data_IF_681307491168
#
_entry.id   IF_681307491168
#
_cell.length_a   1.000
_cell.length_b   1.000
_cell.length_c   1.000
_cell.angle_alpha   90.00
_cell.angle_beta   90.00
_cell.angle_gamma   90.00
#
_symmetry.space_group_name_H-M   'P 1'
#
loop_
_entity.id
_entity.type
_entity.pdbx_description
1 polymer ?
#
# COMPACT_ATOMS: atom_id res chain seq x y z
N UNK A 1 71.21 13.42 -19.82
CA UNK A 1 70.10 14.37 -19.05
C UNK A 1 71.22 14.61 -17.75
N UNK A 2 71.47 16.13 -17.68
CA UNK A 2 71.26 16.34 -16.49
C UNK A 2 70.34 16.34 -15.31
N UNK A 3 70.73 16.67 -14.45
CA UNK A 3 69.85 16.30 -12.89
C UNK A 3 68.44 17.26 -12.88
N UNK A 4 69.12 17.94 -13.43
CA UNK A 4 67.51 19.45 -13.93
C UNK A 4 66.72 18.94 -15.13
N UNK A 5 67.39 18.53 -15.89
CA UNK A 5 66.14 17.72 -16.88
C UNK A 5 65.56 16.78 -16.46
N UNK A 6 66.03 15.89 -15.69
CA UNK A 6 65.16 14.61 -14.63
C UNK A 6 64.21 15.53 -14.14
N UNK A 7 64.37 16.86 -13.38
CA UNK A 7 63.43 17.55 -12.57
C UNK A 7 62.45 17.62 -13.24
N UNK A 8 62.70 18.50 -14.00
CA UNK A 8 61.56 19.19 -15.67
C UNK A 8 60.67 18.28 -15.85
N UNK A 9 61.55 16.62 -16.38
CA UNK A 9 60.45 15.84 -16.71
C UNK A 9 59.41 14.98 -15.86
N UNK A 10 59.87 15.22 -15.07
CA UNK A 10 59.12 14.50 -13.45
C UNK A 10 58.24 15.32 -12.89
N UNK A 11 58.15 16.90 -13.44
CA UNK A 11 57.14 17.57 -13.33
C UNK A 11 55.96 17.88 -14.41
N UNK A 12 57.03 17.56 -15.78
CA UNK A 12 55.79 17.83 -16.45
C UNK A 12 54.99 16.20 -16.74
N UNK A 13 55.20 14.83 -16.52
CA UNK A 13 54.49 14.29 -15.78
C UNK A 13 53.43 14.16 -15.08
N UNK A 14 54.17 14.57 -13.64
CA UNK A 14 52.97 14.93 -12.92
C UNK A 14 52.01 15.81 -13.37
N UNK A 15 52.22 17.04 -14.13
CA UNK A 15 51.22 18.12 -14.23
C UNK A 15 49.92 17.37 -15.42
N UNK A 16 50.43 16.36 -16.71
CA UNK A 16 49.89 15.89 -17.74
C UNK A 16 49.06 14.82 -16.25
N UNK A 17 49.37 13.96 -16.05
CA UNK A 17 48.32 12.92 -14.55
C UNK A 17 47.52 13.87 -14.16
N UNK A 18 47.71 14.70 -13.70
CA UNK A 18 46.73 15.67 -12.85
C UNK A 18 45.19 16.57 -13.99
N UNK A 19 46.21 17.03 -15.14
CA UNK A 19 45.32 17.32 -16.06
C UNK A 19 44.37 15.63 -16.91
N UNK A 20 44.77 14.82 -16.85
CA UNK A 20 43.90 13.90 -17.34
C UNK A 20 42.96 13.17 -16.15
N UNK A 21 43.22 13.18 -15.30
CA UNK A 21 42.36 13.30 -13.47
C UNK A 21 41.36 14.08 -13.82
N UNK A 22 41.46 15.22 -14.36
CA UNK A 22 40.89 16.41 -14.02
C UNK A 22 39.82 15.99 -15.34
N UNK A 23 40.47 15.88 -16.75
CA UNK A 23 39.37 15.24 -17.86
C UNK A 23 38.44 14.09 -17.62
N UNK A 24 38.67 13.55 -16.97
CA UNK A 24 38.41 11.85 -16.76
C UNK A 24 37.09 12.36 -15.90
N UNK A 25 37.35 13.13 -14.47
CA UNK A 25 36.24 13.64 -13.05
C UNK A 25 35.50 14.60 -13.84
N UNK A 26 35.56 15.46 -15.04
CA UNK A 26 34.45 15.96 -15.56
C UNK A 26 33.91 14.89 -17.03
N UNK A 27 34.39 13.84 -17.74
CA UNK A 27 33.35 12.84 -18.28
C UNK A 27 32.27 12.18 -17.62
N UNK A 28 33.35 11.76 -16.33
CA UNK A 28 32.04 11.38 -15.52
C UNK A 28 31.12 12.35 -14.93
N UNK A 29 31.21 13.38 -14.41
CA UNK A 29 29.91 14.16 -14.24
C UNK A 29 29.08 14.57 -15.44
N UNK A 30 29.97 14.50 -16.55
CA UNK A 30 28.80 14.45 -17.74
C UNK A 30 28.10 13.34 -18.05
N UNK A 31 28.56 12.23 -17.83
CA UNK A 31 27.82 10.81 -18.11
C UNK A 31 26.95 10.81 -17.44
N UNK A 32 26.95 11.14 -15.77
CA UNK A 32 26.16 11.26 -14.68
C UNK A 32 25.12 12.29 -15.19
N UNK A 33 25.33 13.26 -15.23
CA UNK A 33 24.58 14.11 -15.76
C UNK A 33 23.49 13.64 -17.07
N UNK A 34 23.82 13.25 -18.43
CA UNK A 34 22.93 12.77 -19.52
C UNK A 34 22.20 11.14 -18.67
N UNK A 35 22.86 10.40 -17.97
CA UNK A 35 22.05 9.76 -17.40
C UNK A 35 21.03 9.90 -16.70
N UNK A 36 21.03 10.78 -15.60
CA UNK A 36 20.08 11.29 -14.81
C UNK A 36 18.91 12.29 -16.20
N UNK A 37 19.18 13.02 -17.04
CA UNK A 37 18.49 13.40 -18.07
C UNK A 37 17.78 12.17 -18.97
N UNK A 38 18.40 11.44 -19.32
CA UNK A 38 17.71 10.41 -20.01
C UNK A 38 16.51 9.33 -18.99
N UNK A 39 16.79 9.35 -17.45
CA UNK A 39 16.18 8.54 -16.80
C UNK A 39 14.56 9.72 -16.85
N UNK A 40 15.11 11.00 -16.89
CA UNK A 40 14.06 12.23 -16.47
C UNK A 40 13.06 11.69 -17.67
N UNK A 41 13.61 12.03 -18.99
CA UNK A 41 12.76 11.90 -20.09
C UNK A 41 12.10 10.40 -19.92
N UNK A 42 12.92 9.21 -20.03
CA UNK A 42 12.32 8.12 -20.01
C UNK A 42 10.85 8.05 -18.70
N UNK A 43 10.91 8.24 -17.77
CA UNK A 43 10.00 8.72 -16.58
C UNK A 43 8.63 9.39 -17.35
N UNK A 44 9.26 10.81 -18.13
CA UNK A 44 8.36 11.80 -18.75
C UNK A 44 7.21 10.95 -19.83
N UNK A 45 7.76 10.09 -20.86
CA UNK A 45 7.45 9.41 -21.87
C UNK A 45 6.06 8.46 -21.34
N UNK A 46 6.54 7.40 -20.00
CA UNK A 46 5.39 6.38 -19.39
C UNK A 46 4.49 7.13 -18.55
N UNK A 47 4.95 8.20 -18.50
CA UNK A 47 3.81 9.47 -17.82
C UNK A 47 2.67 10.02 -18.61
N UNK A 48 3.44 9.74 -20.13
CA UNK A 48 2.19 10.29 -21.34
C UNK A 48 1.71 9.36 -21.18
N UNK A 49 2.27 7.74 -21.64
CA UNK A 49 1.35 7.01 -21.66
C UNK A 49 0.58 6.22 -21.47
N UNK A 50 0.71 6.43 -19.93
CA UNK A 50 -0.29 6.12 -18.94
C UNK A 50 -1.47 7.19 -18.90
N UNK A 51 -0.71 8.17 -19.22
CA UNK A 51 -1.89 9.67 -19.71
C UNK A 51 -2.73 8.78 -20.30
N UNK A 52 -2.54 8.89 -21.75
CA UNK A 52 -3.12 8.09 -22.70
C UNK A 52 -3.83 6.80 -22.94
N UNK A 53 -2.93 6.25 -22.06
CA UNK A 53 -3.88 4.78 -21.54
C UNK A 53 -5.15 5.26 -20.63
N UNK A 54 -4.91 6.12 -20.09
CA UNK A 54 -6.50 6.61 -19.05
C UNK A 54 -7.69 7.08 -20.19
N UNK A 55 -7.62 7.38 -21.09
CA UNK A 55 -8.45 7.89 -22.15
C UNK A 55 -9.02 6.91 -22.99
N UNK A 56 -8.69 5.44 -22.12
CA UNK A 56 -9.20 4.57 -23.46
C UNK A 56 -10.69 4.19 -22.10
N UNK A 57 -11.26 4.28 -23.33
CA UNK A 57 -12.75 4.01 -22.89
C UNK A 57 -12.85 2.31 -22.19
N UNK A 58 -13.39 2.20 -21.34
CA UNK A 58 -13.66 0.86 -20.60
C UNK A 58 -14.23 -0.14 -21.66
N UNK A 59 -14.06 -1.85 -21.49
CA UNK A 59 -14.74 -2.66 -22.91
C UNK A 59 -16.18 -2.35 -22.10
N UNK A 60 -17.43 -3.24 -23.39
CA UNK A 60 -18.40 -3.24 -22.80
C UNK A 60 -18.92 -4.00 -21.91
N UNK A 61 -17.79 -5.31 -22.23
CA UNK A 61 -18.29 -6.08 -20.90
C UNK A 61 -17.75 -5.77 -20.11
N UNK A 62 -16.66 -5.35 -19.52
CA UNK A 62 -16.10 -4.58 -17.95
C UNK A 62 -17.29 -4.44 -17.02
N UNK A 63 -18.28 -3.88 -17.57
CA UNK A 63 -19.27 -3.97 -16.59
C UNK A 63 -19.97 -5.26 -15.51
N UNK A 64 -19.63 -6.23 -16.18
CA UNK A 64 -20.05 -7.50 -15.84
C UNK A 64 -19.02 -7.30 -14.69
N UNK A 65 -18.21 -6.53 -13.91
CA UNK A 65 -17.20 -6.49 -12.65
C UNK A 65 -17.92 -6.17 -11.65
N UNK A 66 -18.97 -5.39 -12.46
CA UNK A 66 -19.93 -4.71 -11.27
C UNK A 66 -21.62 -5.49 -10.72
N UNK A 67 -21.04 -7.05 -11.43
CA UNK A 67 -22.41 -7.56 -10.77
C UNK A 67 -21.57 -8.53 -9.91
N UNK A 68 -22.40 -8.30 -8.36
CA UNK A 68 -21.54 -9.14 -7.19
C UNK A 68 -22.10 -10.98 -7.17
N UNK A 69 -22.54 -11.96 -8.48
CA UNK A 69 -22.30 -12.85 -8.51
C UNK A 69 -21.25 -13.30 -9.59
N UNK A 70 -20.43 -12.41 -10.23
CA UNK A 70 -19.19 -13.09 -10.68
C UNK A 70 -18.33 -12.84 -9.75
N UNK A 71 -17.58 -14.29 -10.28
CA UNK A 71 -16.79 -15.33 -9.30
C UNK A 71 -15.33 -14.30 -8.92
N UNK A 72 -15.04 -13.46 -8.21
CA UNK A 72 -13.78 -12.93 -8.32
C UNK A 72 -13.17 -13.88 -7.47
N UNK A 73 -12.43 -14.37 -8.17
CA UNK A 73 -10.67 -15.06 -7.28
C UNK A 73 -10.15 -13.94 -6.50
N UNK A 74 -9.90 -14.61 -5.52
CA UNK A 74 -9.47 -13.48 -4.67
C UNK A 74 -7.70 -12.96 -5.51
N UNK A 75 -7.02 -14.07 -6.36
CA UNK A 75 -5.99 -13.56 -7.32
C UNK A 75 -6.16 -12.13 -8.03
N UNK A 76 -7.30 -12.33 -8.36
CA UNK A 76 -7.66 -10.96 -9.77
C UNK A 76 -8.12 -9.48 -9.15
N UNK A 77 -7.86 -9.71 -7.70
CA UNK A 77 -8.55 -8.80 -7.30
C UNK A 77 -8.18 -7.62 -7.50
N UNK A 78 -7.02 -7.16 -7.94
CA UNK A 78 -6.31 -5.64 -8.19
C UNK A 78 -6.49 -5.78 -9.31
N UNK A 79 -6.72 -6.45 -10.64
CA UNK A 79 -6.86 -6.31 -11.99
C UNK A 79 -8.72 -5.65 -11.93
N UNK A 80 -9.52 -6.32 -10.90
CA UNK A 80 -10.65 -6.58 -11.38
C UNK A 80 -11.14 -5.29 -10.58
N UNK A 81 -10.54 -4.79 -9.70
CA UNK A 81 -10.60 -3.18 -8.96
C UNK A 81 -10.04 -1.93 -9.82
N UNK A 82 -9.02 -2.90 -10.56
CA UNK A 82 -8.34 -1.45 -11.81
C UNK A 82 -9.58 -1.15 -12.68
N UNK A 83 -10.19 -2.50 -13.51
CA UNK A 83 -11.45 -2.48 -13.98
C UNK A 83 -12.58 -1.83 -13.68
N UNK A 84 -12.91 -1.59 -12.77
CA UNK A 84 -13.81 -1.12 -11.88
C UNK A 84 -13.72 0.31 -11.83
N UNK A 85 -12.69 1.06 -11.75
CA UNK A 85 -12.25 2.23 -11.48
C UNK A 85 -12.45 2.95 -13.01
N UNK A 86 -11.87 2.07 -13.56
CA UNK A 86 -11.48 2.54 -15.01
C UNK A 86 -13.00 2.65 -15.38
N UNK A 87 -14.07 2.12 -15.18
CA UNK A 87 -15.52 2.11 -15.56
C UNK A 87 -16.14 3.77 -14.83
N UNK A 88 -15.70 3.64 -13.88
CA UNK A 88 -16.32 4.89 -13.03
C UNK A 88 -15.65 6.12 -13.28
N UNK A 89 -13.93 6.16 -13.64
CA UNK A 89 -13.45 7.22 -13.94
C UNK A 89 -14.53 7.90 -15.78
N UNK A 90 -14.71 6.93 -16.39
CA UNK A 90 -15.26 7.11 -17.69
C UNK A 90 -16.84 7.54 -17.23
N UNK A 91 -17.31 6.83 -16.28
CA UNK A 91 -19.16 6.84 -16.63
C UNK A 91 -19.64 8.20 -16.96
N UNK A 92 -19.15 9.60 -16.58
CA UNK A 92 -19.80 10.88 -16.92
C UNK A 92 -19.62 10.77 -18.75
N UNK A 93 -18.77 10.71 -19.37
CA UNK A 93 -18.65 10.56 -20.62
C UNK A 93 -18.83 8.91 -21.63
N UNK A 94 -19.32 7.95 -20.86
CA UNK A 94 -19.93 7.23 -21.62
C UNK A 94 -20.57 7.05 -22.68
N UNK A 95 -20.30 6.79 -23.95
CA UNK A 95 -20.91 6.85 -25.30
C UNK A 95 -22.28 6.14 -25.16
N UNK A 96 -23.33 6.72 -25.57
CA UNK A 96 -24.32 6.16 -26.28
C UNK A 96 -24.34 4.87 -26.65
N UNK A 97 -23.86 4.23 -27.16
CA UNK A 97 -23.70 2.90 -28.36
C UNK A 97 -23.47 1.89 -26.72
N UNK A 98 -22.98 2.25 -25.93
CA UNK A 98 -22.62 1.54 -24.63
C UNK A 98 -23.98 1.15 -23.70
N UNK A 99 -25.24 2.23 -23.95
CA UNK A 99 -26.67 1.99 -23.40
C UNK A 99 -27.29 1.17 -24.32
N UNK A 100 -26.86 1.31 -25.52
CA UNK A 100 -27.96 0.88 -26.85
C UNK A 100 -27.47 -1.05 -26.97
N UNK A 101 -26.41 -1.52 -26.40
CA UNK A 101 -25.82 -2.91 -26.79
C UNK A 101 -27.09 -3.52 -26.16
N UNK A 102 -26.92 -4.34 -26.78
CA UNK A 102 -28.26 -5.70 -26.56
C UNK A 102 -27.64 -6.92 -25.05
N UNK A 103 -26.63 -6.78 -25.03
CA UNK A 103 -25.99 -7.73 -24.02
C UNK A 103 -25.71 -6.83 -22.62
N UNK A 104 -24.90 -5.74 -22.64
CA UNK A 104 -24.09 -5.05 -21.73
C UNK A 104 -25.39 -4.00 -21.15
N UNK A 105 -25.97 -3.18 -21.98
CA UNK A 105 -26.53 -2.39 -22.48
C UNK A 105 -27.37 -1.49 -20.50
N UNK A 106 -28.53 -2.89 -20.28
CA UNK A 106 -29.15 -2.65 -19.75
C UNK A 106 -28.42 -2.51 -17.98
N UNK A 107 -27.26 -3.09 -17.84
CA UNK A 107 -26.27 -2.68 -17.00
C UNK A 107 -25.81 -1.93 -16.54
N UNK A 108 -24.90 -1.47 -17.68
CA UNK A 108 -24.59 0.24 -17.96
C UNK A 108 -25.49 1.17 -17.54
N UNK A 109 -26.90 1.20 -18.00
CA UNK A 109 -27.74 1.92 -17.95
C UNK A 109 -28.26 2.12 -16.05
N UNK A 110 -28.13 0.86 -15.98
CA UNK A 110 -28.14 0.82 -14.57
C UNK A 110 -27.13 1.45 -12.96
N UNK A 111 -25.88 1.20 -13.54
CA UNK A 111 -24.85 1.70 -13.45
C UNK A 111 -24.70 2.86 -13.23
N UNK A 112 -25.33 3.78 -14.17
CA UNK A 112 -25.02 5.31 -14.59
C UNK A 112 -25.93 5.49 -13.70
N UNK A 113 -27.34 5.19 -13.72
CA UNK A 113 -28.26 5.73 -12.80
C UNK A 113 -28.33 6.02 -11.57
N UNK A 114 -27.36 4.68 -10.98
CA UNK A 114 -27.42 4.62 -9.65
C UNK A 114 -26.18 5.48 -9.23
N UNK A 115 -25.36 6.10 -10.56
CA UNK A 115 -24.26 7.13 -9.81
C UNK A 115 -24.92 8.58 -9.80
N UNK A 116 -25.63 8.71 -11.13
CA UNK A 116 -26.16 10.11 -10.73
C UNK A 116 -26.70 10.09 -9.63
N UNK A 117 -27.94 9.52 -9.23
CA UNK A 117 -28.46 9.29 -8.19
C UNK A 117 -27.76 9.61 -6.57
N UNK A 118 -26.55 8.77 -6.77
CA UNK A 118 -25.51 9.73 -6.18
C UNK A 118 -24.96 10.40 -5.51
N UNK A 119 -25.04 10.80 -6.75
CA UNK A 119 -24.14 12.78 -6.63
C UNK A 119 -25.64 13.67 -6.70
N UNK A 120 -26.31 13.52 -7.09
CA UNK A 120 -28.01 14.01 -6.86
C UNK A 120 -28.19 15.08 -5.54
N UNK A 121 -27.68 14.19 -4.95
CA UNK A 121 -27.37 14.54 -3.14
C UNK A 121 -26.83 15.57 -3.44
N UNK A 122 -25.06 16.04 -3.91
CA UNK A 122 -24.78 17.25 -3.59
C UNK A 122 -25.57 18.17 -5.17
N UNK A 123 -26.08 19.28 -4.53
CA UNK A 123 -26.84 20.20 -5.54
C UNK A 123 -25.62 20.93 -6.69
N UNK A 124 -24.42 20.41 -6.32
CA UNK A 124 -23.39 20.93 -7.68
C UNK A 124 -23.52 19.89 -8.67
N UNK A 125 -23.10 20.37 -9.93
CA UNK A 125 -22.56 19.60 -11.48
C UNK A 125 -21.22 18.77 -10.69
N UNK A 126 -21.24 17.64 -10.98
CA UNK A 126 -19.78 16.87 -11.81
C UNK A 126 -19.63 17.56 -12.37
N UNK A 127 -18.08 17.96 -12.25
CA UNK A 127 -17.79 18.55 -13.50
C UNK A 127 -16.45 17.37 -14.53
N UNK A 128 -15.36 17.25 -13.48
CA UNK A 128 -14.78 16.24 -13.95
C UNK A 128 -14.13 15.07 -12.91
N UNK A 129 -13.79 13.52 -13.09
CA UNK A 129 -13.55 12.78 -12.45
C UNK A 129 -11.78 12.55 -12.58
N UNK A 130 -10.89 12.40 -11.85
CA UNK A 130 -9.77 12.69 -11.79
C UNK A 130 -9.05 10.84 -11.60
N UNK A 131 -9.00 9.84 -11.48
CA UNK A 131 -8.13 8.71 -11.34
C UNK A 131 -7.05 9.18 -10.56
N UNK A 132 -7.03 8.32 -9.56
CA UNK A 132 -5.76 8.68 -8.50
C UNK A 132 -5.19 7.64 -8.57
N UNK A 133 -3.36 7.11 -8.40
CA UNK A 133 -2.82 5.83 -8.75
C UNK A 133 -1.71 5.73 -7.67
N UNK A 134 -1.61 4.60 -7.61
CA UNK A 134 0.00 4.46 -6.45
C UNK A 134 -0.49 4.73 -5.41
N UNK A 135 0.71 4.48 -4.35
CA UNK A 135 0.84 4.74 -2.91
C UNK A 135 0.80 6.12 -2.51
N UNK A 136 1.18 6.81 -3.17
CA UNK A 136 1.00 8.73 -2.65
C UNK A 136 -0.20 9.07 -2.56
N UNK A 137 -1.38 7.83 -2.68
CA UNK A 137 -2.81 8.92 -2.59
C UNK A 137 -3.11 7.50 -1.45
N UNK A 138 -4.06 8.19 -1.01
CA UNK A 138 -5.17 7.23 0.10
C UNK A 138 -6.29 7.29 -0.24
N UNK A 139 -6.39 7.74 -1.65
CA UNK A 139 -8.17 7.73 -2.00
C UNK A 139 -8.18 7.32 -3.57
N UNK A 140 -9.03 6.70 -4.22
CA UNK A 140 -9.29 6.49 -5.33
C UNK A 140 -9.29 7.42 -6.69
N UNK A 141 -10.23 8.35 -6.77
CA UNK A 141 -10.84 9.79 -7.04
C UNK A 141 -10.75 11.11 -6.50
N UNK A 142 -10.27 11.96 -7.02
CA UNK A 142 -10.89 13.37 -7.06
C UNK A 142 -11.77 13.63 -7.83
N UNK A 143 -12.69 13.99 -7.24
CA UNK A 143 -13.99 14.90 -8.24
C UNK A 143 -13.53 15.93 -7.94
N UNK A 144 -14.35 16.62 -8.88
CA UNK A 144 -14.26 18.13 -9.16
C UNK A 144 -15.69 18.53 -9.63
N UNK A 145 -15.99 19.78 -8.31
CA UNK A 145 -17.44 20.11 -8.73
C UNK A 145 -17.65 21.52 -9.35
N UNK A 146 -18.56 21.91 -10.16
CA UNK A 146 -18.89 22.83 -10.33
C UNK A 146 -18.87 24.77 -9.56
N UNK A 147 -18.78 24.61 -8.47
CA UNK A 147 -18.62 25.10 -7.83
C UNK A 147 -17.51 25.62 -7.28
N UNK A 148 -16.45 25.02 -7.84
CA UNK A 148 -14.35 24.51 -7.55
C UNK A 148 -14.44 23.48 -6.06
N UNK A 149 -15.46 22.84 -5.96
CA UNK A 149 -15.21 22.11 -4.31
C UNK A 149 -14.43 20.67 -5.44
N UNK A 150 -13.59 20.42 -4.44
CA UNK A 150 -12.70 19.49 -4.42
C UNK A 150 -13.00 18.13 -3.94
N UNK A 151 -13.43 16.98 -3.89
CA UNK A 151 -13.60 16.05 -2.96
C UNK A 151 -12.86 14.22 -3.22
N UNK A 152 -12.19 13.77 -2.26
CA UNK A 152 -11.50 13.00 -2.51
C UNK A 152 -12.21 11.42 -1.98
N UNK A 153 -12.52 10.73 -3.08
CA UNK A 153 -13.33 9.49 -3.12
C UNK A 153 -12.71 8.19 -3.25
N UNK A 154 -12.82 7.40 -1.91
CA UNK A 154 -12.57 5.96 -2.08
C UNK A 154 -13.54 4.97 -2.53
N UNK A 155 -13.38 4.13 -3.47
CA UNK A 155 -14.28 3.27 -4.10
C UNK A 155 -14.30 1.91 -3.17
N UNK A 156 -15.12 1.54 -2.95
CA UNK A 156 -15.41 0.05 -2.86
C UNK A 156 -16.45 -1.05 -3.07
N UNK A 157 -16.13 -2.15 -3.77
CA UNK A 157 -17.34 -3.06 -4.38
C UNK A 157 -17.58 -4.05 -3.08
N UNK A 158 -18.68 -4.75 -3.34
CA UNK A 158 -19.15 -5.13 -2.85
C UNK A 158 -19.80 -5.33 -1.56
N UNK A 159 -19.88 -3.52 -0.99
CA UNK A 159 -19.93 -2.86 0.22
C UNK A 159 -21.61 -2.08 0.30
N UNK A 160 -21.54 -1.72 1.58
CA UNK A 160 -23.07 -1.41 1.71
C UNK A 160 -23.16 -0.11 2.61
N UNK A 161 -22.00 0.08 3.60
CA UNK A 161 -21.36 0.91 4.95
C UNK A 161 -19.70 0.41 5.25
N UNK A 162 -19.66 2.02 5.99
CA UNK A 162 -18.12 1.32 6.70
C UNK A 162 -18.11 0.09 7.19
N UNK A 163 -19.10 -0.29 7.96
CA UNK A 163 -18.86 -1.40 9.55
C UNK A 163 -18.75 -2.55 8.40
N UNK A 164 -19.21 -2.49 6.96
CA UNK A 164 -18.81 -4.10 6.29
C UNK A 164 -17.36 -4.34 5.84
N UNK A 165 -16.66 -2.91 5.85
CA UNK A 165 -15.31 -2.73 5.25
C UNK A 165 -14.70 -3.77 5.91
N UNK A 166 -13.68 -5.06 5.33
CA UNK A 166 -12.72 -5.59 5.94
C UNK A 166 -11.45 -4.88 6.43
N UNK A 167 -11.24 -4.04 5.89
CA UNK A 167 -10.43 -3.09 6.12
C UNK A 167 -10.60 -1.35 5.76
N UNK A 168 -10.57 -0.57 6.41
CA UNK A 168 -10.78 0.95 5.83
C UNK A 168 -9.12 1.58 5.98
N UNK A 169 -8.12 0.92 6.49
CA UNK A 169 -6.98 1.21 6.71
C UNK A 169 -6.24 0.17 7.24
N UNK A 170 -4.92 0.36 6.68
CA UNK A 170 -3.60 -0.91 6.79
C UNK A 170 -2.22 -0.10 7.51
N UNK A 171 -1.74 -0.08 8.63
CA UNK A 171 -0.64 0.85 8.95
C UNK A 171 0.58 -0.68 9.20
N UNK A 172 1.09 -0.20 8.22
CA UNK A 172 2.81 -1.13 8.90
C UNK A 172 3.40 -0.94 10.11
N UNK A 173 4.11 -1.57 10.48
CA UNK A 173 4.31 -1.87 12.29
C UNK A 173 5.56 -0.52 12.31
N UNK A 174 6.11 0.23 11.63
CA UNK A 174 6.75 1.25 11.57
C UNK A 174 6.04 2.69 11.81
N UNK A 175 4.24 2.44 11.31
CA UNK A 175 3.81 3.96 12.31
C UNK A 175 4.18 3.69 13.63
N UNK A 176 4.65 4.98 13.98
CA UNK A 176 4.24 5.43 15.42
C UNK A 176 3.11 5.57 16.69
N UNK A 177 2.77 4.24 15.95
CA UNK A 177 1.21 4.48 16.99
C UNK A 177 1.63 3.22 18.18
N UNK A 178 2.58 2.58 17.73
CA UNK A 178 3.08 1.45 19.25
C UNK A 178 3.85 2.08 19.93
N UNK A 179 3.59 2.42 21.48
CA UNK A 179 5.07 2.27 22.14
C UNK A 179 6.28 1.54 22.43
N UNK A 180 5.63 0.11 21.92
CA UNK A 180 6.87 -0.77 21.36
C UNK A 180 7.07 -1.21 20.69
N UNK A 181 7.73 -1.28 19.63
CA UNK A 181 8.32 -2.16 18.25
C UNK A 181 7.60 -3.50 18.40
N UNK A 182 6.85 -3.89 17.73
CA UNK A 182 6.44 -5.17 17.55
C UNK A 182 7.66 -6.22 16.69
N UNK A 183 8.33 -5.55 15.76
CA UNK A 183 9.45 -6.38 15.00
C UNK A 183 10.74 -6.24 16.01
N UNK A 184 10.82 -4.96 16.78
CA UNK A 184 11.80 -5.26 17.65
C UNK A 184 11.52 -6.58 18.21
N UNK A 185 10.15 -6.68 19.42
CA UNK A 185 9.89 -7.42 20.12
C UNK A 185 9.95 -9.17 19.72
N UNK A 186 9.48 -9.21 18.57
CA UNK A 186 9.66 -10.30 17.63
C UNK A 186 11.14 -10.55 17.17
N UNK A 187 12.06 -9.98 16.79
CA UNK A 187 13.73 -10.17 16.44
C UNK A 187 14.67 -10.54 18.00
N UNK A 188 14.02 -10.01 19.38
CA UNK A 188 14.71 -9.62 20.21
C UNK A 188 13.99 -11.25 20.92
N UNK A 189 12.80 -11.66 21.16
CA UNK A 189 12.08 -13.07 21.62
C UNK A 189 12.05 -13.99 21.06
N UNK A 190 11.71 -14.30 19.43
CA UNK A 190 11.54 -15.08 18.66
C UNK A 190 12.02 -15.60 17.76
N UNK A 191 12.68 -14.74 17.20
CA UNK A 191 13.93 -14.84 15.77
C UNK A 191 14.26 -16.02 15.83
N UNK A 192 15.18 -15.84 17.15
CA UNK A 192 15.80 -17.20 17.40
C UNK A 192 15.41 -18.83 17.10
N UNK A 193 14.13 -18.98 18.23
CA UNK A 193 13.29 -20.00 17.83
C UNK A 193 12.40 -20.07 16.54
N UNK A 194 12.52 -18.98 15.66
CA UNK A 194 12.22 -19.51 14.24
C UNK A 194 13.40 -19.62 13.57
N UNK A 195 14.33 -19.06 13.55
CA UNK A 195 15.14 -19.86 12.74
C UNK A 195 16.15 -21.74 13.27
N UNK A 196 15.30 -22.03 14.68
CA UNK A 196 15.63 -23.08 14.83
C UNK A 196 14.80 -24.42 14.12
N UNK A 197 13.79 -23.50 13.18
CA UNK A 197 12.79 -24.84 13.03
C UNK A 197 13.51 -26.15 12.16
N UNK A 198 14.35 -25.61 11.38
CA UNK A 198 15.08 -26.81 10.53
C UNK A 198 16.64 -26.37 10.18
N UNK A 199 17.62 -27.04 11.19
CA UNK A 199 18.32 -27.03 11.09
C UNK A 199 19.56 -27.96 10.16
N UNK A 200 18.67 -28.22 9.35
CA UNK A 200 19.18 -29.60 8.31
C UNK A 200 19.21 -28.55 6.85
N UNK A 201 18.50 -27.76 6.88
CA UNK A 201 19.22 -26.84 5.66
C UNK A 201 20.30 -26.35 5.92
N UNK A 202 21.19 -26.24 5.23
CA UNK A 202 22.80 -25.97 5.12
C UNK A 202 22.37 -24.49 5.45
N UNK A 203 23.05 -24.08 6.83
CA UNK A 203 23.02 -22.39 7.41
C UNK A 203 23.71 -21.73 6.39
N UNK A 204 22.73 -21.22 5.73
CA UNK A 204 23.67 -20.05 5.09
C UNK A 204 22.96 -18.86 4.54
N UNK A 205 22.43 -17.97 5.90
CA UNK A 205 22.86 -16.65 5.84
C UNK A 205 22.69 -16.38 7.33
N UNK A 206 23.98 -15.63 7.73
CA UNK A 206 23.65 -14.85 9.31
C UNK A 206 22.68 -14.36 9.59
N UNK A 207 22.44 -14.54 10.77
CA UNK A 207 21.47 -14.03 11.73
C UNK A 207 21.48 -12.13 11.24
N UNK A 208 20.27 -11.75 10.62
CA UNK A 208 20.80 -10.04 10.61
C UNK A 208 21.03 -9.89 11.44
N UNK A 209 21.73 -8.56 11.78
CA UNK A 209 21.89 -7.72 13.21
C UNK A 209 20.40 -6.73 13.29
N UNK A 210 19.92 -6.19 14.27
CA UNK A 210 19.06 -5.62 14.58
C UNK A 210 18.79 -4.47 13.70
N UNK A 211 19.66 -4.16 13.75
CA UNK A 211 19.48 -2.58 12.87
C UNK A 211 19.20 -3.05 11.37
N UNK A 212 19.50 -3.93 10.88
CA UNK A 212 19.38 -4.31 9.30
C UNK A 212 18.36 -4.90 8.99
N UNK A 213 17.96 -5.85 9.82
CA UNK A 213 16.75 -6.40 9.88
C UNK A 213 15.39 -5.09 10.44
N UNK A 214 15.43 -4.46 11.38
CA UNK A 214 14.29 -3.57 11.42
C UNK A 214 14.57 -2.47 10.35
N UNK A 215 15.12 -1.94 9.51
CA UNK A 215 15.09 -1.59 8.54
C UNK A 215 14.38 -2.00 7.36
N UNK A 216 14.72 -3.71 7.06
CA UNK A 216 13.93 -4.39 5.68
C UNK A 216 12.91 -4.53 6.31
N UNK A 217 12.59 -5.17 7.41
CA UNK A 217 11.62 -6.07 8.14
C UNK A 217 9.89 -5.51 7.52
N UNK A 218 10.19 -4.19 7.16
CA UNK A 218 8.60 -3.67 6.59
C UNK A 218 8.16 -3.72 5.09
N UNK A 219 9.77 -3.93 4.26
CA UNK A 219 9.59 -5.16 2.38
C UNK A 219 8.34 -5.12 2.66
N UNK A 220 8.11 -5.64 0.95
CA UNK A 220 7.23 -6.05 0.53
C UNK A 220 7.54 -7.46 -0.36
N UNK A 221 9.00 -7.30 -1.11
CA UNK A 221 9.86 -8.41 -1.71
C UNK A 221 10.65 -8.76 -0.56
N UNK A 222 10.70 -10.46 -1.07
CA UNK A 222 11.76 -11.06 -0.06
C UNK A 222 12.78 -10.60 -0.75
N UNK A 223 13.40 -10.33 -2.05
CA UNK A 223 13.94 -10.08 -2.68
C UNK A 223 15.36 -8.78 -2.13
N UNK A 224 14.36 -8.61 -0.85
CA UNK A 224 14.95 -7.39 -0.13
C UNK A 224 16.77 -7.97 0.20
N UNK A 225 16.63 -9.22 0.81
CA UNK A 225 18.06 -9.32 1.18
C UNK A 225 17.82 -11.11 1.47
N UNK A 226 19.66 -11.56 0.64
CA UNK A 226 19.49 -13.12 1.11
C UNK A 226 18.57 -13.89 2.23
N UNK A 227 18.58 -13.41 3.24
CA UNK A 227 17.82 -13.67 5.10
C UNK A 227 16.64 -14.14 4.23
N UNK A 228 15.77 -13.10 3.76
CA UNK A 228 14.08 -13.18 4.33
C UNK A 228 14.07 -14.33 2.90
N UNK A 229 14.37 -14.26 1.77
CA UNK A 229 14.65 -15.34 0.92
C UNK A 229 15.11 -16.73 1.44
N UNK A 230 16.11 -16.64 2.04
CA UNK A 230 15.90 -18.18 3.12
C UNK A 230 14.58 -17.94 4.06
N UNK A 231 14.20 -17.46 4.59
CA UNK A 231 13.38 -17.78 5.62
C UNK A 231 11.96 -18.38 4.84
N UNK A 232 12.06 -17.60 3.65
CA UNK A 232 10.69 -18.17 2.80
C UNK A 232 10.93 -19.36 2.09
N UNK A 233 12.24 -19.77 1.64
CA UNK A 233 12.41 -21.10 1.28
C UNK A 233 12.36 -22.03 2.45
N UNK A 234 12.76 -22.03 3.95
CA UNK A 234 12.52 -22.82 4.53
C UNK A 234 11.26 -22.86 5.03
N UNK A 235 10.14 -21.80 5.01
CA UNK A 235 9.14 -21.62 5.34
C UNK A 235 8.37 -22.80 4.20
N UNK A 236 8.51 -23.23 3.43
CA UNK A 236 8.12 -23.72 2.04
C UNK A 236 8.52 -25.52 1.96
N UNK A 237 9.78 -25.44 2.58
CA UNK A 237 10.91 -26.82 2.47
C UNK A 237 9.56 -28.05 3.02
N UNK A 238 8.81 -27.80 4.20
CA UNK A 238 7.52 -29.05 4.28
C UNK A 238 6.44 -28.41 4.98
N UNK A 239 5.13 -28.99 5.49
CA UNK A 239 4.10 -28.98 5.81
C UNK A 239 4.37 -28.53 6.97
N UNK A 240 5.65 -29.51 7.74
CA UNK A 240 6.26 -29.79 9.27
C UNK A 240 6.44 -28.30 9.61
N UNK A 241 7.52 -27.40 9.03
CA UNK A 241 7.74 -26.39 8.91
C UNK A 241 7.20 -25.13 8.97
N UNK A 242 6.33 -25.44 7.92
CA UNK A 242 5.12 -24.06 7.82
C UNK A 242 3.98 -23.82 9.02
N UNK A 243 4.21 -25.03 9.61
CA UNK A 243 3.27 -25.12 10.90
C UNK A 243 3.83 -25.07 12.66
N UNK A 244 5.18 -25.26 12.39
CA UNK A 244 5.40 -24.71 13.27
C UNK A 244 6.49 -23.17 13.34
N UNK A 245 6.67 -22.86 12.27
CA UNK A 245 6.42 -20.99 12.15
C UNK A 245 5.05 -20.31 12.07
N UNK A 246 4.20 -21.53 11.88
CA UNK A 246 3.00 -20.65 11.61
C UNK A 246 2.49 -20.19 13.38
N UNK A 247 3.03 -21.26 14.31
CA UNK A 247 2.62 -21.12 15.66
C UNK A 247 3.46 -20.14 16.30
N UNK A 248 4.80 -20.19 16.35
CA UNK A 248 5.68 -19.54 16.72
C UNK A 248 5.23 -17.89 16.51
N UNK A 249 4.84 -17.95 14.86
CA UNK A 249 4.62 -16.01 15.01
C UNK A 249 3.15 -15.83 15.55
N UNK A 250 2.11 -16.88 16.01
CA UNK A 250 0.98 -16.68 16.19
C UNK A 250 0.58 -16.54 17.64
N UNK A 251 2.19 -17.06 18.81
CA UNK A 251 2.49 -16.81 19.78
C UNK A 251 3.21 -15.80 20.26
N UNK A 252 4.07 -15.14 19.01
CA UNK A 252 4.64 -14.05 19.00
C UNK A 252 3.70 -12.38 19.28
N UNK A 253 2.90 -13.01 18.48
CA UNK A 253 1.33 -11.57 18.61
C UNK A 253 0.60 -11.98 19.39
N UNK A 254 0.03 -12.90 20.18
CA UNK A 254 -0.61 -13.13 21.36
C UNK A 254 0.44 -12.97 22.77
N UNK A 255 1.62 -13.02 22.52
CA UNK A 255 2.45 -12.76 23.64
C UNK A 255 2.86 -11.32 23.76
N UNK A 256 3.07 -10.16 22.02
CA UNK A 256 3.23 -8.94 22.62
C UNK A 256 1.81 -8.60 22.78
N UNK A 257 0.70 -8.65 22.56
CA UNK A 257 -0.87 -8.09 22.71
C UNK A 257 -0.81 -8.44 24.29
N UNK A 258 -0.43 -9.46 24.77
CA UNK A 258 -0.88 -9.51 26.31
C UNK A 258 -0.13 -8.69 27.18
N UNK A 259 0.96 -7.92 26.51
CA UNK A 259 1.69 -6.76 27.74
C UNK A 259 0.24 -5.63 27.83
N UNK A 260 -0.70 -5.34 27.23
CA UNK A 260 -1.54 -4.54 27.54
C UNK A 260 -1.71 -3.36 26.64
N UNK A 261 -2.55 -2.32 27.30
CA UNK A 261 -2.75 -1.04 26.75
C UNK A 261 -1.19 -0.33 26.09
N UNK A 262 -1.10 -0.67 27.15
CA UNK A 262 0.80 0.01 26.98
C UNK A 262 1.51 0.39 25.63
N UNK A 263 0.81 -0.50 24.69
CA UNK A 263 1.40 -1.26 23.16
C UNK A 263 1.33 -0.62 22.23
N UNK A 264 0.10 0.44 22.39
CA UNK A 264 -0.61 1.17 21.60
C UNK A 264 -0.70 2.76 21.87
N UNK A 265 -0.70 4.06 21.40
CA UNK A 265 -0.65 5.13 21.63
C UNK A 265 -1.88 5.05 20.86
N UNK A 266 -3.13 5.78 21.44
CA UNK A 266 -4.39 6.42 21.24
C UNK A 266 -4.39 7.47 20.68
N UNK A 267 -3.79 8.31 20.95
CA UNK A 267 -3.33 9.61 19.89
C UNK A 267 -2.79 9.76 18.92
N UNK A 268 -1.73 8.93 18.67
CA UNK A 268 -0.92 8.80 17.86
C UNK A 268 -2.01 8.15 16.37
N UNK A 269 -2.59 6.59 17.31
CA UNK A 269 -3.79 6.30 16.71
C UNK A 269 -4.50 7.16 15.72
N UNK A 270 -5.21 8.10 16.72
CA UNK A 270 -6.18 8.96 16.54
C UNK A 270 -5.80 10.15 15.45
N UNK A 271 -4.05 10.71 15.29
CA UNK A 271 -4.02 11.21 14.42
C UNK A 271 -3.78 10.88 13.31
N UNK A 272 -3.30 9.27 13.10
CA UNK A 272 -3.32 8.44 11.86
C UNK A 272 -5.11 8.12 11.36
N UNK A 273 -5.91 8.29 12.26
CA UNK A 273 -7.55 8.00 11.53
C UNK A 273 -7.55 9.50 10.86
N UNK A 274 -7.53 10.57 11.81
CA UNK A 274 -7.68 11.89 11.01
C UNK A 274 -6.82 12.20 9.75
N UNK A 275 -5.78 12.48 9.71
CA UNK A 275 -4.47 12.42 8.59
C UNK A 275 -5.09 11.55 7.64
N UNK A 276 -5.70 10.20 7.44
CA UNK A 276 -5.67 9.49 6.31
C UNK A 276 -7.26 9.73 6.17
N UNK A 277 -8.06 10.16 7.20
CA UNK A 277 -9.67 9.50 6.61
C UNK A 277 -10.53 10.69 6.56
N UNK A 278 -10.05 11.66 7.10
CA UNK A 278 -11.05 13.00 7.56
C UNK A 278 -11.86 13.86 6.51
N UNK A 279 -10.92 13.63 5.39
CA UNK A 279 -10.75 14.44 4.05
C UNK A 279 -11.39 13.30 2.74
N UNK A 280 -11.66 12.05 3.24
CA UNK A 280 -12.31 11.00 2.59
C UNK A 280 -13.88 10.44 2.52
N UNK A 281 -14.57 10.54 1.67
CA UNK A 281 -15.48 9.90 1.20
C UNK A 281 -15.58 8.65 0.66
N UNK A 282 -16.51 7.80 1.26
CA UNK A 282 -16.54 6.54 0.66
C UNK A 282 -17.68 6.05 -0.28
N UNK A 283 -17.47 5.57 -1.44
CA UNK A 283 -18.00 5.23 -2.36
C UNK A 283 -18.58 3.89 -2.47
N UNK A 284 -19.52 3.58 -2.14
CA UNK A 284 -19.99 1.55 -1.51
C UNK A 284 -20.67 1.25 -2.84
N UNK A 285 -20.40 0.17 -3.39
CA UNK A 285 -20.89 -0.35 -4.90
C UNK A 285 -21.37 -1.54 -3.97
N UNK A 286 -22.89 -1.83 -3.75
CA UNK A 286 -23.88 -3.38 -2.76
C UNK A 286 -24.17 -3.74 -3.94
N UNK A 287 -24.21 -3.91 -4.88
CA UNK A 287 -24.87 -4.58 -6.54
C UNK A 287 -26.40 -3.81 -6.85
N UNK A 288 -26.24 -2.82 -6.25
CA UNK A 288 -27.54 -2.48 -6.63
C UNK A 288 -27.44 -0.85 -6.57
N UNK A 289 -26.99 -0.23 -5.72
CA UNK A 289 -27.15 1.20 -5.40
C UNK A 289 -25.56 1.47 -5.41
N UNK A 290 -25.09 3.26 -5.19
CA UNK A 290 -24.15 3.87 -4.49
C UNK A 290 -24.41 4.25 -3.28
N UNK A 291 -23.58 3.95 -2.39
CA UNK A 291 -23.76 4.69 -0.94
C UNK A 291 -22.70 5.11 -0.73
N UNK A 292 -22.81 6.34 -0.28
CA UNK A 292 -21.82 7.54 -0.19
C UNK A 292 -21.77 7.69 1.71
N UNK A 293 -20.34 7.63 2.59
CA UNK A 293 -20.43 7.45 3.61
C UNK A 293 -19.30 8.48 3.20
N UNK A 294 -19.04 8.35 5.37
CA UNK A 294 -17.61 8.94 5.59
C UNK A 294 -17.66 9.25 7.07
N UNK A 295 -16.29 8.97 7.49
CA UNK A 295 -16.18 9.33 9.16
C UNK A 295 -16.10 11.06 9.70
N UNK A 296 -17.35 10.73 10.62
CA UNK A 296 -16.75 12.09 11.64
C UNK A 296 -15.77 12.46 12.45
N UNK A 297 -15.51 13.32 13.00
CA UNK A 297 -14.53 13.87 13.63
C UNK A 297 -14.40 12.30 15.04
N UNK A 298 -15.72 12.74 15.55
CA UNK A 298 -15.89 12.31 16.95
C UNK A 298 -15.86 10.38 16.58
N UNK A 299 -15.76 9.99 15.12
CA UNK A 299 -15.34 8.67 14.78
C UNK A 299 -13.63 8.44 14.86
N UNK A 300 -12.78 9.51 14.26
CA UNK A 300 -11.54 9.27 14.18
C UNK A 300 -10.92 9.40 15.14
N UNK A 301 -11.63 10.50 16.15
CA UNK A 301 -11.00 10.25 17.94
C UNK A 301 -10.96 9.02 18.70
N UNK A 302 -9.99 8.10 18.73
CA UNK A 302 -9.96 6.87 19.74
C UNK A 302 -9.53 7.75 21.03
N UNK A 303 -10.56 7.09 21.75
CA UNK A 303 -10.43 8.13 23.33
C UNK A 303 -10.00 6.06 24.36
N UNK A 304 -10.55 4.83 24.28
CA UNK A 304 -10.31 4.28 25.09
C UNK A 304 -9.85 2.69 24.44
N UNK A 305 -9.00 1.95 25.33
CA UNK A 305 -8.36 0.45 24.55
C UNK A 305 -9.38 0.04 25.50
N UNK A 306 -10.41 -1.39 24.64
CA UNK A 306 -11.22 -2.06 25.22
C UNK A 306 -10.48 -3.59 25.76
N UNK A 307 -9.74 -3.88 24.95
CA UNK A 307 -9.17 -4.97 25.54
C UNK A 307 -8.72 -6.05 24.00
N UNK A 308 -8.35 -7.08 24.27
CA UNK A 308 -7.76 -8.38 23.31
C UNK A 308 -9.12 -9.16 22.78
N UNK A 309 -8.65 -9.90 21.64
CA UNK A 309 -10.06 -10.37 20.88
C UNK A 309 -9.10 -11.37 20.16
N UNK A 310 -9.64 -12.78 20.54
CA UNK A 310 -8.75 -13.98 19.60
C UNK A 310 -7.51 -14.05 19.48
N UNK A 311 -7.15 -13.16 20.47
CA UNK A 311 -5.37 -13.52 20.54
C UNK A 311 -4.28 -12.35 19.63
N UNK A 312 -5.21 -11.84 19.04
CA UNK A 312 -4.20 -11.78 17.66
C UNK A 312 -4.93 -10.14 17.34
N UNK A 313 -6.17 -9.54 17.75
CA UNK A 313 -6.86 -7.95 17.49
C UNK A 313 -6.69 -7.19 19.12
N UNK A 314 -6.52 -6.22 18.71
CA UNK A 314 -7.23 -5.23 19.91
C UNK A 314 -8.13 -4.54 19.76
N UNK A 315 -9.28 -4.49 20.74
CA UNK A 315 -10.27 -3.70 20.59
C UNK A 315 -10.18 -2.32 21.15
N UNK A 316 -10.26 -1.28 20.20
CA UNK A 316 -10.52 0.29 20.81
C UNK A 316 -11.40 1.11 20.74
N UNK A 317 -12.27 2.10 21.51
CA UNK A 317 -13.08 2.59 20.69
C UNK A 317 -13.05 4.23 20.68
N UNK A 318 -13.76 5.06 19.67
CA UNK A 318 -13.81 6.95 19.37
C UNK A 318 -15.08 7.30 20.47
N UNK A 319 -14.26 8.58 20.58
CA UNK A 319 -15.74 9.50 21.06
C UNK A 319 -17.29 9.31 20.94
N UNK A 320 -17.26 9.09 19.43
CA UNK A 320 -18.64 8.31 19.16
C UNK A 320 -19.53 6.64 20.03
N UNK A 321 -18.41 6.73 20.82
CA UNK A 321 -18.09 4.85 20.89
C UNK A 321 -18.39 4.02 19.53
N UNK A 322 -17.77 3.91 18.73
CA UNK A 322 -17.30 3.59 17.39
C UNK A 322 -16.55 2.47 18.14
N UNK A 323 -16.27 1.27 17.79
CA UNK A 323 -15.49 0.06 17.88
C UNK A 323 -15.03 -0.05 16.71
N UNK A 324 -13.36 -0.06 16.65
CA UNK A 324 -12.09 -0.83 15.62
C UNK A 324 -11.47 -1.82 16.30
N UNK A 325 -11.85 -2.68 15.24
CA UNK A 325 -10.58 -3.65 15.57
C UNK A 325 -9.65 -3.56 14.86
N UNK A 326 -8.54 -3.66 15.80
CA UNK A 326 -7.02 -3.63 15.46
C UNK A 326 -6.30 -4.74 15.33
N UNK A 327 -6.03 -5.57 14.17
CA UNK A 327 -5.69 -7.38 13.54
C UNK A 327 -4.18 -6.75 13.10
N UNK A 328 -3.32 -7.55 14.19
CA UNK A 328 -1.77 -7.50 14.14
C UNK A 328 -1.55 -8.72 13.63
N UNK A 329 -0.99 -8.65 11.82
CA UNK A 329 -0.47 -9.87 11.26
C UNK A 329 0.60 -9.25 10.09
N UNK A 330 1.22 -10.82 9.95
CA UNK A 330 2.14 -10.69 8.69
C UNK A 330 1.87 -10.36 6.93
N UNK A 331 1.83 -9.81 6.62
CA UNK A 331 1.16 -9.46 5.29
C UNK A 331 1.94 -10.64 4.19
N UNK A 332 2.92 -10.54 4.40
CA UNK A 332 4.29 -11.78 3.69
C UNK A 332 4.37 -13.14 4.29
N UNK A 333 3.81 -13.95 4.02
CA UNK A 333 4.18 -15.10 4.67
C UNK A 333 4.14 -14.75 6.17
N UNK A 334 4.03 -15.87 6.98
CA UNK A 334 3.61 -15.43 8.92
C UNK A 334 4.97 -15.53 9.73
N UNK A 335 5.76 -14.43 10.15
CA UNK A 335 7.46 -14.24 10.80
C UNK A 335 7.96 -13.87 10.10
N UNK A 336 8.03 -13.57 8.68
CA UNK A 336 8.82 -13.29 7.42
C UNK A 336 9.19 -11.93 7.24
N UNK A 337 8.19 -11.16 6.69
CA UNK A 337 8.15 -9.58 6.18
C UNK A 337 6.69 -8.66 6.30
N UNK A 338 6.99 -7.75 6.65
CA UNK A 338 5.73 -6.70 7.00
C UNK A 338 4.50 -7.07 8.06
N UNK A 339 5.07 -7.04 9.25
CA UNK A 339 4.01 -6.59 9.78
C UNK A 339 3.20 -5.73 10.20
N UNK A 340 1.64 -5.87 9.96
CA UNK A 340 1.45 -4.66 10.14
C UNK A 340 -0.11 -5.09 10.74
N UNK A 341 -0.97 -3.79 10.77
CA UNK A 341 -2.45 -3.62 12.18
C UNK A 341 -2.74 -3.36 10.62
N UNK A 342 -4.29 -3.83 10.54
CA UNK A 342 -5.29 -4.25 9.69
C UNK A 342 -6.78 -3.74 10.60
N UNK A 343 -7.31 -2.77 10.31
CA UNK A 343 -8.46 -2.25 10.93
C UNK A 343 -9.29 -2.11 10.38
N UNK A 344 -10.36 -2.38 11.13
CA UNK A 344 -11.57 -2.39 10.62
C UNK A 344 -12.51 -1.88 11.93
N UNK A 345 -14.66 -1.44 11.29
CA UNK A 345 -15.38 -1.10 12.25
C UNK A 345 -15.34 -2.74 12.43
N UNK A 346 -16.12 -2.40 13.80
CA UNK A 346 -17.12 -3.45 14.69
C UNK A 346 -17.94 -3.44 14.44
#
# INVERSE_FOLDING_TARGET
>A
MSEEQQQQHKKMTKAEERELKKQVKLELAESKKMEKEAKKALKAIEKSEKLAALHVLPALEHIVYFDITHANSRSNNTETNNIRENVIHHLQEIPQPYFEDVTYGPQWLKLKQAFDNALQKNDTPLLRIEKMAGRKYNYDFKFHFADGVTQNIEFKYNCSSLKKLPQFIQLNIKHDINAISYAEYFYDNFLDEYLSVDPSLPNPVEKLDKVKYLELITNTNHECHPFFQYLKTMLKTSAANYEKMCAISKRSIDSFLSKGPEIIDLQKLSYKFNESQSNKIFMMWDGEQFKIDQFTSEQLNVTQYEGIVNKNSIIVSSESGSKYKLLLAWKNYQGILNPAWYISLV
#
